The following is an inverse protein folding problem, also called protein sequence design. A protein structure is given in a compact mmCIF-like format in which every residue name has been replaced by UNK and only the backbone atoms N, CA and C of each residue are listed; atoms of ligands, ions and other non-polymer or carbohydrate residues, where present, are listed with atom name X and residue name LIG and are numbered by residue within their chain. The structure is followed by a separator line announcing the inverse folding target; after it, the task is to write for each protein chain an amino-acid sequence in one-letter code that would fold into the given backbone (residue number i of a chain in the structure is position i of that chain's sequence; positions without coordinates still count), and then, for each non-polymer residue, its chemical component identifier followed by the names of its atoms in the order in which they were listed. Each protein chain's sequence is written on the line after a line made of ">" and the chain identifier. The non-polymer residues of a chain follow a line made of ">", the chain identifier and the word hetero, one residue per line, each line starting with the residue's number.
data_IF_946603867875
#
_entry.id   IF_946603867875
#
_cell.length_a   1.000
_cell.length_b   1.000
_cell.length_c   1.000
_cell.angle_alpha   90.00
_cell.angle_beta   90.00
_cell.angle_gamma   90.00
#
_symmetry.space_group_name_H-M   'P 1'
#
loop_
_entity.id
_entity.type
_entity.pdbx_description
1 polymer ?
#
# COMPACT_ATOMS: atom_id res chain seq x y z
N UNK A 1 24.61 -5.78 15.86
CA UNK A 1 23.91 -7.04 15.20
C UNK A 1 22.93 -7.03 15.36
N UNK A 2 21.94 -6.34 14.36
CA UNK A 2 20.49 -6.50 14.13
C UNK A 2 20.21 -8.13 14.19
N UNK A 3 19.14 -8.38 15.29
CA UNK A 3 18.40 -10.09 15.33
C UNK A 3 17.52 -10.31 13.89
N UNK A 4 18.22 -11.48 13.46
CA UNK A 4 17.54 -12.44 12.04
C UNK A 4 15.63 -12.21 12.78
N UNK A 5 15.43 -12.22 11.85
CA UNK A 5 13.83 -12.48 11.41
C UNK A 5 13.68 -13.73 11.09
N UNK A 6 12.96 -14.46 11.99
CA UNK A 6 12.30 -15.83 11.74
C UNK A 6 10.97 -16.39 11.37
N UNK A 7 10.44 -16.84 9.83
CA UNK A 7 9.26 -17.24 9.71
C UNK A 7 8.90 -18.67 10.03
N UNK A 8 7.71 -18.69 10.92
CA UNK A 8 7.09 -19.67 11.04
C UNK A 8 5.77 -20.37 10.06
N UNK A 9 6.34 -21.10 9.60
CA UNK A 9 4.85 -21.50 8.50
C UNK A 9 4.18 -22.64 9.10
N UNK A 10 2.94 -22.27 9.63
CA UNK A 10 1.98 -23.60 9.32
C UNK A 10 1.23 -23.85 8.26
N UNK A 11 0.99 -24.82 8.18
CA UNK A 11 0.38 -25.68 6.68
C UNK A 11 -1.29 -26.01 7.37
N UNK A 12 -1.92 -24.96 7.69
CA UNK A 12 -3.47 -24.73 8.74
C UNK A 12 -4.03 -25.99 7.36
N UNK A 13 -4.06 -25.91 6.57
CA UNK A 13 -5.14 -27.24 5.72
C UNK A 13 -4.65 -27.05 4.33
N UNK A 14 -4.44 -28.58 4.05
CA UNK A 14 -4.39 -29.06 2.24
C UNK A 14 -6.13 -29.87 1.91
N UNK A 15 -6.41 -28.91 0.96
CA UNK A 15 -7.58 -29.32 0.54
C UNK A 15 -6.95 -30.12 -1.43
N UNK A 16 -8.54 -30.17 -2.06
CA UNK A 16 -7.91 -30.84 -3.34
C UNK A 16 -7.90 -29.45 -4.14
N UNK A 17 -8.73 -28.64 -4.25
CA UNK A 17 -8.77 -27.23 -4.94
C UNK A 17 -8.16 -25.80 -4.19
N UNK A 18 -8.36 -25.78 -2.73
CA UNK A 18 -7.41 -24.96 -2.31
C UNK A 18 -6.52 -25.56 -0.70
N UNK A 19 -5.67 -24.43 -0.36
CA UNK A 19 -4.53 -24.69 0.69
C UNK A 19 -4.43 -23.55 1.51
N UNK A 20 -3.98 -23.35 2.27
CA UNK A 20 -4.24 -22.30 3.64
C UNK A 20 -2.67 -22.43 4.14
N UNK A 21 -1.85 -21.33 4.41
CA UNK A 21 -1.10 -20.98 5.07
C UNK A 21 -0.93 -19.93 6.00
N UNK A 22 -0.52 -20.22 7.02
CA UNK A 22 -0.49 -18.99 8.31
C UNK A 22 1.23 -18.99 8.56
N UNK A 23 1.49 -17.62 8.38
CA UNK A 23 3.27 -16.97 8.72
C UNK A 23 2.81 -16.09 9.97
N UNK A 24 4.07 -16.44 10.71
CA UNK A 24 4.36 -15.75 12.36
C UNK A 24 5.63 -15.12 11.71
N UNK A 25 5.82 -13.67 11.34
CA UNK A 25 7.49 -13.43 11.24
C UNK A 25 7.69 -12.81 13.24
N UNK A 26 8.89 -13.72 13.62
CA UNK A 26 9.20 -13.61 15.11
C UNK A 26 10.64 -13.00 15.00
N UNK A 27 10.67 -11.76 15.87
CA UNK A 27 12.27 -10.92 16.19
C UNK A 27 12.60 -11.03 17.66
N UNK A 28 13.21 -11.06 18.17
CA UNK A 28 13.54 -11.09 19.78
C UNK A 28 12.63 -11.89 20.55
N UNK A 29 11.93 -12.94 20.16
CA UNK A 29 11.31 -13.79 20.61
C UNK A 29 10.02 -13.67 20.12
N UNK A 30 9.13 -12.50 19.64
CA UNK A 30 7.91 -11.53 19.78
C UNK A 30 7.71 -11.48 18.20
N UNK A 31 6.46 -11.74 18.45
CA UNK A 31 5.56 -12.12 17.41
C UNK A 31 5.81 -10.36 16.75
N UNK A 32 6.15 -10.17 15.31
CA UNK A 32 6.19 -8.69 14.88
C UNK A 32 5.25 -8.51 13.84
N UNK A 33 4.78 -9.75 12.98
CA UNK A 33 3.61 -10.21 11.71
C UNK A 33 3.19 -11.18 11.73
N UNK A 34 1.97 -11.19 11.38
CA UNK A 34 1.11 -12.42 10.99
C UNK A 34 0.71 -12.26 9.20
N UNK A 35 0.21 -13.23 8.97
CA UNK A 35 -0.23 -13.48 7.40
C UNK A 35 -0.75 -14.85 7.59
N UNK A 36 -2.52 -14.67 6.47
CA UNK A 36 -2.93 -16.29 6.49
C UNK A 36 -2.61 -16.19 5.27
N UNK A 37 -2.35 -17.12 4.24
CA UNK A 37 -2.83 -16.90 3.01
C UNK A 37 -3.44 -18.07 1.99
N UNK A 38 -4.47 -18.12 0.98
CA UNK A 38 -5.35 -19.11 0.50
C UNK A 38 -4.75 -19.36 -0.64
N UNK A 39 -4.53 -20.56 -1.02
CA UNK A 39 -4.10 -20.59 -2.36
C UNK A 39 -5.29 -21.14 -3.02
N UNK A 40 -5.31 -20.85 -4.31
CA UNK A 40 -6.29 -21.87 -4.95
C UNK A 40 -5.63 -22.34 -6.70
N UNK A 41 -5.99 -23.34 -7.19
CA UNK A 41 -5.95 -24.44 -8.30
C UNK A 41 -6.65 -23.06 -9.16
N UNK A 42 -6.09 -23.10 -10.83
CA UNK A 42 -6.69 -22.85 -11.66
C UNK A 42 -8.26 -23.63 -11.98
N UNK A 43 -9.42 -22.98 -11.96
CA UNK A 43 -10.29 -23.15 -12.49
C UNK A 43 -11.66 -22.18 -13.46
N UNK A 44 -11.90 -23.15 -14.17
CA UNK A 44 -12.60 -22.48 -14.74
C UNK A 44 -14.22 -21.87 -14.08
N UNK A 45 -15.16 -20.48 -14.46
CA UNK A 45 -16.53 -20.61 -13.57
C UNK A 45 -16.76 -19.46 -14.08
N UNK A 46 -17.67 -18.87 -13.47
CA UNK A 46 -18.35 -17.39 -13.55
C UNK A 46 -17.25 -16.14 -13.91
N UNK A 47 -17.67 -15.45 -14.54
CA UNK A 47 -16.45 -14.04 -14.61
C UNK A 47 -17.55 -12.10 -14.90
N UNK A 48 -17.32 -11.66 -14.06
CA UNK A 48 -17.31 -10.63 -14.17
C UNK A 48 -16.82 -9.40 -13.48
N UNK A 49 -16.53 -8.13 -14.20
CA UNK A 49 -15.29 -7.62 -13.41
C UNK A 49 -16.06 -5.99 -13.00
N UNK A 50 -15.73 -5.29 -12.25
CA UNK A 50 -15.03 -3.58 -12.46
C UNK A 50 -14.70 -3.00 -13.72
N UNK A 51 -15.64 -1.99 -14.07
CA UNK A 51 -15.05 -1.33 -15.26
C UNK A 51 -13.69 -0.51 -14.58
N UNK A 52 -12.61 -0.63 -15.53
CA UNK A 52 -11.42 0.69 -15.63
C UNK A 52 -11.94 2.18 -15.46
N UNK A 53 -11.28 2.91 -15.14
CA UNK A 53 -11.78 4.20 -14.46
C UNK A 53 -11.19 5.17 -16.03
N UNK A 54 -11.87 5.73 -17.16
CA UNK A 54 -11.27 5.46 -17.76
C UNK A 54 -10.07 7.53 -17.74
N UNK A 55 -8.55 6.96 -17.97
CA UNK A 55 -7.80 7.66 -17.59
C UNK A 55 -6.90 7.85 -18.86
N UNK A 56 -6.07 8.58 -19.20
CA UNK A 56 -4.93 8.94 -19.99
C UNK A 56 -3.56 7.29 -19.81
N UNK A 57 -3.12 7.35 -20.88
CA UNK A 57 -1.72 6.19 -20.65
C UNK A 57 -1.14 7.17 -19.72
N UNK A 58 0.40 6.55 -19.19
CA UNK A 58 1.09 6.35 -17.93
C UNK A 58 1.82 7.79 -19.05
N UNK A 59 1.81 7.91 -20.49
CA UNK A 59 3.19 8.28 -20.98
C UNK A 59 2.83 9.64 -20.50
N UNK A 60 1.03 10.57 -20.63
CA UNK A 60 0.66 11.92 -20.27
C UNK A 60 1.37 12.05 -18.67
N UNK A 61 1.93 11.47 -17.77
CA UNK A 61 2.05 12.22 -16.45
C UNK A 61 3.36 11.74 -16.44
N UNK A 62 3.45 12.96 -15.14
CA UNK A 62 5.51 13.12 -14.85
C UNK A 62 5.55 11.88 -13.60
N UNK A 63 6.53 11.23 -13.03
CA UNK A 63 6.72 10.22 -12.49
C UNK A 63 7.06 11.07 -11.65
N UNK A 64 7.35 10.47 -10.33
CA UNK A 64 7.43 10.80 -8.83
C UNK A 64 8.40 11.91 -8.50
N UNK A 65 9.73 11.05 -9.47
CA UNK A 65 11.45 11.85 -9.48
C UNK A 65 10.82 13.05 -10.25
N UNK A 66 10.49 13.37 -11.42
CA UNK A 66 10.00 14.24 -12.35
C UNK A 66 9.26 15.45 -11.08
N UNK A 67 8.44 15.02 -10.52
CA UNK A 67 7.49 15.65 -9.53
C UNK A 67 8.86 16.10 -8.79
N UNK A 68 9.49 16.09 -7.96
CA UNK A 68 10.69 16.09 -6.95
C UNK A 68 11.93 17.02 -7.64
N UNK A 69 11.25 18.12 -7.62
CA UNK A 69 12.49 19.11 -8.18
C UNK A 69 13.26 19.63 -7.48
N UNK A 70 14.23 19.59 -7.17
CA UNK A 70 15.58 20.33 -6.71
C UNK A 70 15.28 21.59 -5.88
N UNK A 71 14.51 22.24 -6.40
CA UNK A 71 13.68 23.32 -5.42
C UNK A 71 12.47 22.67 -4.41
N UNK A 72 11.85 21.67 -4.96
CA UNK A 72 10.97 21.12 -3.65
C UNK A 72 11.97 19.89 -2.83
N UNK A 73 12.88 19.66 -3.31
CA UNK A 73 13.70 18.84 -2.60
C UNK A 73 14.17 19.46 -1.61
N UNK A 74 14.81 20.83 -1.53
CA UNK A 74 15.52 21.60 -0.60
C UNK A 74 14.54 22.32 0.75
N UNK A 75 13.27 22.41 0.01
CA UNK A 75 12.11 22.46 1.28
C UNK A 75 11.82 21.27 1.76
N UNK A 76 12.06 20.15 1.73
CA UNK A 76 11.80 18.82 2.13
C UNK A 76 12.82 18.75 3.97
N UNK A 77 12.44 18.18 4.62
CA UNK A 77 13.31 18.60 6.33
C UNK A 77 14.38 16.99 5.82
N UNK A 78 15.11 17.72 6.19
CA UNK A 78 16.92 16.57 5.76
C UNK A 78 16.34 15.06 6.21
N UNK A 79 15.70 15.03 7.02
CA UNK A 79 15.17 13.45 7.62
C UNK A 79 14.37 12.69 6.32
N UNK A 80 13.64 13.55 5.79
CA UNK A 80 12.37 13.22 5.13
C UNK A 80 13.15 12.88 3.47
N UNK A 81 14.30 13.87 3.00
CA UNK A 81 14.87 13.16 1.60
C UNK A 81 15.28 11.94 1.54
N UNK A 82 16.30 11.45 2.31
CA UNK A 82 17.00 10.41 1.84
C UNK A 82 15.56 9.17 1.58
N UNK A 83 14.32 9.02 2.64
CA UNK A 83 13.37 8.51 2.29
C UNK A 83 12.52 8.59 0.92
N UNK A 84 12.76 9.98 0.53
CA UNK A 84 12.01 10.34 -0.69
C UNK A 84 12.64 10.34 -2.08
N UNK A 85 13.95 10.46 -1.80
CA UNK A 85 14.78 10.36 -2.71
C UNK A 85 15.51 8.59 -3.09
N UNK A 86 15.28 8.05 -2.17
CA UNK A 86 16.06 6.28 -2.16
C UNK A 86 15.34 5.98 -3.17
N UNK A 87 16.19 5.24 -4.46
CA UNK A 87 14.86 4.80 -5.36
C UNK A 87 14.70 3.28 -4.90
N UNK A 88 13.88 3.14 -5.88
CA UNK A 88 12.26 2.37 -5.68
C UNK A 88 12.34 1.34 -6.49
N UNK A 89 11.87 0.46 -6.66
CA UNK A 89 11.89 -0.81 -7.73
C UNK A 89 10.88 -0.86 -8.04
N UNK A 90 10.10 0.50 -8.42
CA UNK A 90 8.60 0.42 -8.94
C UNK A 90 8.57 2.19 -9.39
N UNK A 91 8.53 2.47 -10.93
CA UNK A 91 8.10 4.16 -11.13
C UNK A 91 6.72 4.10 -11.02
N UNK A 92 5.98 5.39 -10.52
CA UNK A 92 4.67 5.76 -9.85
C UNK A 92 4.60 7.30 -10.75
N UNK A 93 3.14 7.13 -11.63
CA UNK A 93 3.08 8.36 -12.19
C UNK A 93 2.02 8.62 -11.73
N UNK A 94 1.83 9.54 -11.03
CA UNK A 94 -0.22 10.10 -10.03
C UNK A 94 -0.85 10.50 -10.97
N UNK A 95 -1.93 10.54 -11.39
CA UNK A 95 -2.43 11.13 -12.18
C UNK A 95 -2.94 12.48 -11.71
N UNK A 96 -3.62 12.41 -10.19
CA UNK A 96 -3.86 14.00 -9.26
C UNK A 96 -2.64 13.64 -8.49
N UNK A 97 -1.48 13.93 -8.00
CA UNK A 97 -0.31 14.33 -7.44
C UNK A 97 -1.09 14.98 -6.26
N UNK A 98 -0.74 15.13 -5.27
CA UNK A 98 -1.04 16.19 -4.07
C UNK A 98 0.03 17.11 -4.42
N UNK A 99 -0.42 18.40 -3.85
CA UNK A 99 1.11 19.06 -3.55
C UNK A 99 1.60 19.33 -2.36
N UNK A 100 3.07 18.46 -1.88
CA UNK A 100 3.19 18.18 -0.95
C UNK A 100 3.81 19.42 0.28
N UNK A 101 3.77 20.37 -0.22
CA UNK A 101 4.52 21.44 0.34
C UNK A 101 3.37 22.23 0.83
N UNK A 102 2.13 22.56 -0.15
CA UNK A 102 0.91 23.09 0.17
C UNK A 102 -0.03 21.84 0.02
N UNK A 103 -0.35 21.02 0.84
CA UNK A 103 -1.67 20.15 0.51
C UNK A 103 -3.05 20.89 0.51
N UNK A 104 -4.12 20.67 -0.27
CA UNK A 104 -5.24 21.13 -0.65
C UNK A 104 -5.88 19.36 0.21
N UNK A 105 -6.97 19.93 0.41
CA UNK A 105 -8.40 19.23 0.62
C UNK A 105 -8.36 18.85 -1.25
N UNK A 106 -8.51 17.72 -1.14
CA UNK A 106 -8.93 16.87 -1.85
C UNK A 106 -10.13 15.57 -1.95
N UNK A 107 -10.48 14.84 -3.15
CA UNK A 107 -11.73 13.61 -2.67
C UNK A 107 -10.93 12.53 -2.10
N UNK A 108 -11.80 11.49 -1.51
CA UNK A 108 -10.83 10.34 -0.97
C UNK A 108 -10.81 9.61 -1.90
N UNK A 109 -9.99 10.00 -2.97
CA UNK A 109 -9.69 8.98 -4.38
C UNK A 109 -8.73 9.51 -4.75
N UNK A 110 -7.69 8.22 -5.25
CA UNK A 110 -6.72 8.45 -6.07
C UNK A 110 -6.27 7.75 -7.04
N UNK A 111 -5.41 7.75 -8.23
CA UNK A 111 -5.41 7.09 -9.22
C UNK A 111 -3.62 7.18 -9.57
N UNK A 112 -3.37 6.45 -9.94
CA UNK A 112 -1.63 6.19 -10.36
C UNK A 112 -0.80 4.92 -11.08
N UNK A 113 -0.73 4.96 -12.02
CA UNK A 113 0.10 4.15 -13.06
C UNK A 113 1.67 3.93 -12.04
N UNK A 114 1.42 2.77 -12.70
CA UNK A 114 2.64 1.75 -11.72
C UNK A 114 3.11 0.58 -12.25
N UNK A 115 4.63 0.71 -12.42
CA UNK A 115 5.66 -0.12 -13.06
C UNK A 115 6.87 -0.49 -12.44
N UNK A 116 7.29 -1.61 -12.15
CA UNK A 116 8.33 -2.34 -11.96
C UNK A 116 9.86 -1.30 -12.99
N UNK A 117 10.21 -0.91 -12.16
CA UNK A 117 11.29 -0.36 -12.72
C UNK A 117 12.28 -1.36 -13.50
N UNK A 118 12.49 -2.70 -13.48
CA UNK A 118 13.38 -3.57 -14.29
C UNK A 118 12.38 -4.88 -14.42
N UNK A 119 13.08 -5.10 -15.52
CA UNK A 119 12.51 -6.71 -15.98
C UNK A 119 12.12 -7.64 -15.35
N UNK A 120 11.47 -8.32 -14.82
CA UNK A 120 11.24 -9.37 -13.91
C UNK A 120 10.86 -10.90 -14.83
N UNK A 121 11.89 -11.39 -13.61
CA UNK A 121 11.95 -13.28 -15.09
C UNK A 121 10.15 -13.53 -14.51
N UNK A 122 9.50 -14.40 -15.61
CA UNK A 122 8.83 -15.06 -15.77
C UNK A 122 8.00 -16.12 -14.83
N UNK A 123 7.85 -15.63 -13.20
CA UNK A 123 7.58 -16.39 -12.46
C UNK A 123 6.19 -15.43 -11.91
N UNK A 124 5.08 -15.93 -12.13
CA UNK A 124 4.21 -15.85 -11.44
C UNK A 124 4.24 -15.16 -9.63
N UNK A 125 5.13 -16.01 -9.29
CA UNK A 125 4.74 -16.59 -7.32
C UNK A 125 5.62 -14.57 -7.43
N UNK A 126 7.00 -14.64 -8.07
CA UNK A 126 7.85 -13.56 -8.19
C UNK A 126 7.07 -12.25 -7.96
N UNK A 127 5.93 -11.83 -9.64
CA UNK A 127 5.17 -11.07 -9.80
C UNK A 127 3.59 -10.82 -8.45
N UNK A 128 3.33 -11.58 -8.16
CA UNK A 128 2.06 -11.75 -7.34
C UNK A 128 3.32 -11.07 -5.93
N UNK A 129 4.48 -11.74 -5.65
CA UNK A 129 5.15 -11.05 -4.34
C UNK A 129 5.31 -9.58 -4.26
N UNK A 130 5.88 -9.28 -5.51
CA UNK A 130 6.06 -7.95 -5.45
C UNK A 130 4.68 -6.74 -6.03
N UNK A 131 3.34 -7.32 -6.33
CA UNK A 131 2.59 -6.49 -6.60
C UNK A 131 1.93 -6.70 -4.97
N UNK A 132 2.39 -7.46 -4.49
CA UNK A 132 1.75 -7.55 -2.75
C UNK A 132 2.38 -6.54 -1.76
N UNK A 133 3.95 -6.14 -2.18
CA UNK A 133 4.81 -5.31 -2.04
C UNK A 133 4.29 -3.82 -2.36
N UNK A 134 3.90 -4.12 -3.50
CA UNK A 134 3.85 -2.07 -3.44
C UNK A 134 2.02 -1.89 -3.69
N UNK A 135 1.58 -2.81 -3.81
CA UNK A 135 0.20 -2.62 -2.64
C UNK A 135 -0.14 -1.59 -1.90
N UNK A 136 0.87 -1.50 -1.07
CA UNK A 136 0.77 -1.42 0.18
C UNK A 136 1.23 -0.14 0.09
N UNK A 137 1.85 0.50 -1.24
CA UNK A 137 2.04 2.20 -0.92
C UNK A 137 1.69 3.27 -1.19
N UNK A 138 0.05 2.89 -1.49
CA UNK A 138 -0.56 3.93 -2.70
C UNK A 138 -2.06 4.32 -1.28
N UNK A 139 -2.23 3.40 -0.48
CA UNK A 139 -3.74 3.17 0.51
C UNK A 139 -3.87 4.16 1.42
N UNK A 140 -2.93 4.32 2.36
CA UNK A 140 -3.38 5.10 3.59
C UNK A 140 -2.78 6.36 3.54
N UNK A 141 -2.46 6.83 2.07
CA UNK A 141 -2.16 8.16 1.67
C UNK A 141 -4.02 8.63 0.79
N UNK A 142 -4.59 7.67 0.21
CA UNK A 142 -5.79 8.07 0.01
C UNK A 142 -6.62 8.33 1.66
N UNK A 143 -6.89 8.14 2.70
CA UNK A 143 -7.52 8.60 3.75
C UNK A 143 -7.08 9.99 4.10
N UNK A 144 -5.75 10.31 3.77
CA UNK A 144 -5.36 11.51 3.97
C UNK A 144 -6.04 12.57 3.42
N UNK A 145 -6.17 12.26 2.24
CA UNK A 145 -6.58 13.45 0.90
C UNK A 145 -7.54 14.28 1.01
N UNK A 146 -8.93 14.17 2.03
CA UNK A 146 -10.20 15.10 2.30
C UNK A 146 -9.51 15.93 3.93
N UNK A 147 -8.59 15.51 4.30
CA UNK A 147 -8.13 16.56 5.37
C UNK A 147 -6.87 17.52 5.06
N UNK A 148 -6.24 17.30 3.85
CA UNK A 148 -5.31 18.09 3.80
C UNK A 148 -4.25 17.53 4.21
N UNK A 149 -3.64 16.78 4.00
CA UNK A 149 -2.43 15.90 4.35
C UNK A 149 -1.97 15.22 3.86
N UNK A 150 -0.49 15.67 3.15
CA UNK A 150 0.15 14.66 2.44
C UNK A 150 1.35 13.31 3.46
N UNK A 151 1.52 12.59 2.74
CA UNK A 151 2.34 11.13 3.19
C UNK A 151 3.89 11.70 2.52
N UNK A 152 5.04 11.51 3.05
CA UNK A 152 5.18 11.36 4.40
C UNK A 152 5.62 12.80 5.32
N UNK A 153 4.76 13.69 5.00
CA UNK A 153 4.16 15.21 5.47
C UNK A 153 3.88 15.47 6.78
N UNK A 154 3.82 14.72 7.79
CA UNK A 154 3.03 15.25 9.11
C UNK A 154 3.35 16.26 9.95
N UNK A 155 4.83 16.61 9.63
CA UNK A 155 5.26 17.66 10.72
C UNK A 155 5.30 17.54 12.05
N UNK A 156 5.34 16.19 12.32
CA UNK A 156 5.04 15.95 13.65
C UNK A 156 3.87 15.85 14.18
N UNK A 157 2.85 16.49 13.16
CA UNK A 157 1.28 16.70 13.72
C UNK A 157 0.55 15.50 13.25
N UNK A 158 1.12 14.52 12.73
CA UNK A 158 0.23 13.35 12.24
C UNK A 158 1.59 12.34 12.49
N UNK A 159 0.37 10.74 13.57
CA UNK A 159 1.09 9.97 13.64
C UNK A 159 0.17 9.04 12.83
N UNK A 160 0.57 8.10 11.78
CA UNK A 160 0.54 7.30 10.84
C UNK A 160 0.64 5.63 10.63
N UNK A 161 -0.04 4.77 10.17
CA UNK A 161 0.88 3.32 10.48
C UNK A 161 -0.56 2.43 10.14
N UNK A 162 -0.30 1.76 9.42
CA UNK A 162 -1.01 0.75 8.50
C UNK A 162 -1.06 -0.71 9.69
N UNK A 163 -1.99 -1.26 9.48
CA UNK A 163 -3.01 -2.08 10.76
C UNK A 163 -2.85 -3.25 10.32
N UNK A 164 -3.28 -3.07 9.01
CA UNK A 164 -3.51 -4.46 8.34
C UNK A 164 -3.22 -4.09 6.72
N UNK A 165 -3.43 -5.44 6.04
CA UNK A 165 -3.31 -5.12 4.72
C UNK A 165 -3.86 -6.21 3.94
N UNK A 166 -5.18 -6.61 2.75
CA UNK A 166 -5.15 -7.89 2.50
C UNK A 166 -5.39 -7.22 0.96
N UNK A 167 -5.30 -8.57 0.24
CA UNK A 167 -4.89 -8.37 -1.15
C UNK A 167 -5.42 -9.65 -1.84
N UNK A 168 -6.53 -9.52 -3.34
CA UNK A 168 -6.95 -10.88 -3.69
C UNK A 168 -6.25 -10.95 -4.90
N UNK A 169 -5.73 -11.67 -5.39
CA UNK A 169 -5.45 -11.98 -6.79
C UNK A 169 -6.50 -12.56 -7.86
N UNK A 170 -7.14 -11.63 -8.68
CA UNK A 170 -8.13 -12.15 -9.46
C UNK A 170 -7.75 -12.59 -11.11
N UNK A 171 -6.30 -12.45 -11.60
CA UNK A 171 -5.62 -12.95 -12.76
C UNK A 171 -4.25 -12.84 -12.60
N UNK A 172 -3.45 -13.17 -13.50
CA UNK A 172 -2.23 -13.18 -13.84
C UNK A 172 -1.49 -12.16 -13.82
N UNK A 173 -0.37 -11.52 -13.26
CA UNK A 173 -0.47 -10.24 -13.37
C UNK A 173 1.28 -10.10 -13.32
N UNK A 174 1.71 -9.20 -14.57
CA UNK A 174 2.90 -8.64 -14.76
C UNK A 174 3.10 -7.56 -14.28
N UNK A 175 4.21 -7.11 -12.93
CA UNK A 175 4.31 -6.24 -12.33
C UNK A 175 5.46 -5.32 -13.43
N UNK A 176 6.05 -5.52 -14.61
CA UNK A 176 7.21 -4.59 -15.49
C UNK A 176 6.28 -4.53 -16.39
N UNK A 177 4.97 -4.55 -16.97
CA UNK A 177 3.87 -4.26 -17.35
C UNK A 177 3.43 -2.99 -16.68
N UNK A 178 2.69 -1.73 -17.39
CA UNK A 178 2.49 -1.22 -16.59
C UNK A 178 0.77 -1.00 -16.17
N UNK A 179 0.42 -0.79 -15.07
CA UNK A 179 -0.63 -1.10 -14.43
C UNK A 179 -1.43 -0.19 -13.20
N UNK A 180 -2.24 0.29 -13.66
CA UNK A 180 -3.64 1.38 -13.25
C UNK A 180 -3.71 1.33 -12.14
N UNK A 181 -3.36 1.61 -10.46
CA UNK A 181 -3.63 1.37 -9.34
C UNK A 181 -4.72 2.74 -8.79
N UNK A 182 -6.05 2.36 -8.52
CA UNK A 182 -6.94 2.95 -8.15
C UNK A 182 -7.26 2.85 -6.69
N UNK A 183 -7.78 3.89 -6.01
CA UNK A 183 -7.52 3.67 -4.56
C UNK A 183 -9.05 4.83 -4.21
N UNK A 184 -9.98 4.22 -3.49
CA UNK A 184 -11.04 4.87 -2.35
C UNK A 184 -10.64 5.20 -1.01
N UNK A 185 -10.89 6.21 -0.34
CA UNK A 185 -11.16 6.18 0.66
C UNK A 185 -12.92 6.13 1.42
N UNK A 186 -13.99 5.23 1.96
CA UNK A 186 -15.04 5.28 1.98
C UNK A 186 -15.30 5.68 3.53
N UNK A 187 -14.10 5.57 4.70
CA UNK A 187 -14.01 6.26 5.79
C UNK A 187 -12.95 6.66 6.57
N UNK A 188 -13.15 7.51 7.54
CA UNK A 188 -11.67 8.05 8.21
C UNK A 188 -12.53 8.13 9.27
N UNK A 189 -12.31 7.18 10.74
CA UNK A 189 -13.10 7.84 12.63
C UNK A 189 -12.16 7.47 13.32
N UNK A 190 -12.31 8.10 14.33
CA UNK A 190 -11.51 7.56 15.89
C UNK A 190 -10.18 6.99 15.72
N UNK A 191 -9.61 7.89 14.86
CA UNK A 191 -8.30 7.60 14.51
C UNK A 191 -7.43 6.60 13.24
N UNK A 192 -8.78 6.34 12.71
CA UNK A 192 -8.45 5.32 11.94
C UNK A 192 -8.86 6.04 10.22
N UNK A 193 -8.69 5.04 9.19
CA UNK A 193 -8.59 5.36 7.74
C UNK A 193 -8.98 4.34 7.11
N UNK A 194 -9.70 3.59 6.33
CA UNK A 194 -10.08 2.65 5.81
C UNK A 194 -10.15 3.10 4.11
N UNK A 195 -8.61 2.29 3.40
CA UNK A 195 -9.00 2.36 1.62
C UNK A 195 -9.32 1.16 1.04
N UNK A 196 -9.56 1.36 -0.12
CA UNK A 196 -9.93 -0.15 -0.91
C UNK A 196 -9.18 0.71 -2.39
N UNK A 197 -8.71 -0.41 -2.90
CA UNK A 197 -8.48 -0.35 -4.36
C UNK A 197 -8.41 -1.28 -5.12
N UNK A 198 -8.28 -0.79 -6.87
CA UNK A 198 -8.15 -2.30 -7.62
C UNK A 198 -7.00 -1.87 -8.36
N UNK A 199 -6.55 -2.78 -8.81
CA UNK A 199 -5.15 -2.87 -9.97
C UNK A 199 -6.20 -3.33 -11.08
N UNK A 200 -5.15 -2.96 -12.53
CA UNK A 200 -5.88 -3.00 -13.51
C UNK A 200 -4.95 -2.81 -14.55
N UNK A 201 -4.72 -4.17 -15.27
CA UNK A 201 -3.73 -3.84 -16.49
C UNK A 201 -4.07 -2.71 -17.50
N UNK A 202 -3.40 -2.54 -18.45
CA UNK A 202 -3.61 -1.16 -19.61
C UNK A 202 -4.98 -1.84 -20.77
N UNK A 203 -4.89 -2.62 -20.21
CA UNK A 203 -6.40 -3.05 -21.50
C UNK A 203 -8.00 -3.48 -20.65
N UNK A 204 -7.65 -2.94 -18.95
CA UNK A 204 -8.81 -2.74 -18.75
C UNK A 204 -9.08 -4.14 -17.89
N UNK A 205 -8.57 -4.74 -18.03
CA UNK A 205 -8.73 -6.36 -16.91
C UNK A 205 -8.41 -5.98 -15.43
N UNK A 206 -9.45 -6.24 -14.34
CA UNK A 206 -9.20 -6.45 -13.06
C UNK A 206 -7.99 -7.59 -12.45
N UNK A 207 -6.72 -6.96 -12.42
CA UNK A 207 -5.65 -8.05 -11.76
C UNK A 207 -5.58 -8.18 -10.22
N UNK A 208 -6.03 -6.88 -9.41
CA UNK A 208 -6.44 -7.60 -8.18
C UNK A 208 -7.05 -6.42 -7.43
N UNK A 209 -7.61 -6.49 -6.08
CA UNK A 209 -8.19 -5.73 -4.96
C UNK A 209 -7.53 -6.06 -3.79
N UNK A 210 -7.37 -4.90 -3.03
CA UNK A 210 -6.55 -4.62 -2.37
C UNK A 210 -7.48 -3.87 -0.89
N UNK A 211 -7.32 -3.74 0.34
CA UNK A 211 -7.97 -3.30 1.61
C UNK A 211 -7.00 -3.09 2.65
N UNK A 212 -7.01 -1.66 3.17
CA UNK A 212 -6.31 -1.26 4.38
C UNK A 212 -6.89 -0.65 4.96
N UNK A 213 -6.97 -1.17 6.37
CA UNK A 213 -7.12 -0.39 7.76
C UNK A 213 -5.89 0.58 8.24
N UNK A 214 -5.49 1.92 8.42
CA UNK A 214 -4.71 2.44 9.43
C UNK A 214 -4.81 3.29 9.94
N UNK A 215 -3.92 3.20 11.19
CA UNK A 215 -3.58 4.69 12.11
C UNK A 215 -3.80 5.68 11.17
N UNK A 216 -4.67 7.00 11.96
CA UNK A 216 -4.58 8.56 11.27
C UNK A 216 -4.46 9.08 12.28
N UNK A 217 -3.80 9.04 13.62
CA UNK A 217 -3.93 10.42 14.74
C UNK A 217 -3.31 11.16 14.95
N UNK A 218 -4.08 12.68 14.94
CA UNK A 218 -3.11 13.87 15.24
C UNK A 218 -3.02 13.86 16.80
N UNK A 219 -1.49 13.52 17.06
CA UNK A 219 -1.09 13.45 18.67
C UNK A 219 -1.33 14.88 19.21
N UNK A 220 -2.21 14.33 20.89
CA UNK A 220 -2.37 15.43 20.97
C UNK A 220 -1.27 15.65 22.29
N UNK A 221 -1.23 17.54 21.84
CA UNK A 221 0.62 17.88 22.48
C UNK A 221 0.39 18.12 24.21
N UNK A 222 -0.67 17.49 24.63
CA UNK A 222 -0.89 17.73 26.29
C UNK A 222 -0.84 15.88 26.86
N UNK A 223 -1.03 15.15 25.98
CA UNK A 223 -0.87 13.38 26.68
C UNK A 223 0.70 13.18 26.22
N UNK A 224 1.04 13.25 27.22
CA UNK A 224 2.21 12.47 28.06
C UNK A 224 2.00 11.35 27.41
N UNK A 225 2.93 10.39 26.59
CA UNK A 225 2.55 8.82 25.61
C UNK A 225 2.00 8.17 27.49
N UNK A 226 1.27 8.50 27.93
CA UNK A 226 0.58 7.07 29.35
C UNK A 226 0.18 5.90 27.71
N UNK A 227 1.40 4.98 28.06
CA UNK A 227 1.00 3.99 27.44
C UNK A 227 0.12 3.25 28.30
N UNK A 228 -1.42 3.72 27.55
CA UNK A 228 -2.73 2.85 28.71
C UNK A 228 -2.70 1.46 29.33
N UNK A 229 -2.19 0.96 30.39
CA UNK A 229 -2.44 -0.42 31.05
C UNK A 229 -3.91 -0.41 31.42
N UNK A 230 -4.68 -0.66 30.30
CA UNK A 230 -5.83 -1.14 30.05
C UNK A 230 -6.12 -2.64 29.82
N UNK A 231 -6.68 -3.38 31.02
CA UNK A 231 -6.23 -4.74 30.89
C UNK A 231 -6.48 -5.68 29.75
N UNK A 232 -7.67 -4.87 29.27
CA UNK A 232 -8.49 -5.60 28.29
C UNK A 232 -8.05 -5.15 26.92
N UNK A 233 -6.23 -4.85 26.83
CA UNK A 233 -5.61 -4.71 25.59
C UNK A 233 -4.40 -5.66 25.26
N UNK A 234 -3.95 -6.36 27.02
CA UNK A 234 -3.08 -6.98 27.30
C UNK A 234 -3.88 -8.48 26.98
N UNK A 235 -3.84 -8.87 25.48
CA UNK A 235 -3.90 -10.39 24.91
C UNK A 235 -2.62 -10.94 24.82
#
# INVERSE_FOLDING_TARGET
>A
MEAPIIYEVDRARDGGSFSVRRVVAIQHGRPIFNMAVSFHIEEDGLTHQSEMPKVEGPENFKNLNELMTDEVIKLIPEKLRKFLTKERPFEFRPINPINILKPEKLPPSKQVWIKATENVTDDLVLHQCLLAYVSDFELLGTCLRPHGFALPFGDGKLQVASLDHAIWFHRKVKVDDWFLYTSDSPNAHGARGFARGKIFNREGTLLASVTQEGLIRIPDANKKNTRTSDPRLQI
#
